data_IF_037292958156
#
_entry.id   IF_037292958156
#
_cell.length_a   1.000
_cell.length_b   1.000
_cell.length_c   1.000
_cell.angle_alpha   90.00
_cell.angle_beta   90.00
_cell.angle_gamma   90.00
#
_symmetry.space_group_name_H-M   'P 1'
#
loop_
_entity.id
_entity.type
_entity.pdbx_description
1 polymer ?
#
# COMPACT_ATOMS: atom_id res chain seq x y z
N UNK A 1 -4.77 -12.03 17.79
CA UNK A 1 -4.58 -11.02 16.16
C UNK A 1 -2.97 -10.69 16.21
N UNK A 2 -3.35 -9.32 16.44
CA UNK A 2 -1.77 -8.59 16.43
C UNK A 2 -0.37 -8.98 17.22
N UNK A 3 -0.95 -9.69 18.32
CA UNK A 3 0.82 -10.77 18.57
C UNK A 3 0.89 -11.60 17.65
N UNK A 4 -0.25 -12.21 16.98
CA UNK A 4 0.39 -12.82 15.90
C UNK A 4 1.17 -12.50 14.87
N UNK A 5 0.92 -11.04 14.32
CA UNK A 5 1.24 -10.49 13.33
C UNK A 5 3.07 -9.62 13.73
N UNK A 6 2.73 -9.23 15.14
CA UNK A 6 3.85 -8.88 15.67
C UNK A 6 5.13 -9.58 15.54
N UNK A 7 4.89 -10.89 16.15
CA UNK A 7 5.71 -12.05 16.76
C UNK A 7 6.39 -13.04 15.22
N UNK A 8 4.95 -12.80 14.39
CA UNK A 8 5.63 -13.79 12.90
C UNK A 8 6.79 -12.77 11.73
N UNK A 9 6.84 -12.15 11.86
CA UNK A 9 8.15 -11.49 11.10
C UNK A 9 9.51 -11.33 12.09
N UNK A 10 8.80 -11.43 13.29
CA UNK A 10 10.27 -11.63 14.09
C UNK A 10 10.39 -12.87 14.37
N UNK A 11 10.12 -13.99 14.20
CA UNK A 11 10.02 -15.16 13.95
C UNK A 11 10.99 -15.76 12.85
N UNK A 12 10.14 -15.06 11.57
CA UNK A 12 11.02 -15.48 10.41
C UNK A 12 12.61 -14.88 10.15
N UNK A 13 12.62 -13.91 10.76
CA UNK A 13 13.73 -12.84 10.84
C UNK A 13 14.97 -13.78 11.94
N UNK A 14 14.17 -14.17 13.07
CA UNK A 14 15.49 -15.54 14.02
C UNK A 14 15.57 -16.61 13.59
N UNK A 15 14.36 -17.33 12.71
CA UNK A 15 14.99 -18.88 12.20
C UNK A 15 15.62 -18.81 10.96
N UNK A 16 15.78 -17.47 10.14
CA UNK A 16 16.54 -17.45 8.70
C UNK A 16 17.52 -16.32 8.49
N UNK A 17 17.73 -16.17 9.39
CA UNK A 17 18.59 -14.67 9.39
C UNK A 17 18.39 -13.98 8.33
N UNK A 18 17.87 -13.17 7.96
CA UNK A 18 17.22 -12.90 6.33
C UNK A 18 17.13 -11.49 7.07
N UNK A 19 17.65 -10.32 5.86
CA UNK A 19 17.70 -8.85 6.24
C UNK A 19 16.15 -7.89 6.44
N UNK A 20 16.12 -7.42 7.70
CA UNK A 20 15.24 -7.29 8.23
C UNK A 20 14.47 -6.24 7.10
N UNK A 21 14.98 -5.29 5.72
CA UNK A 21 14.89 -4.57 4.69
C UNK A 21 15.59 -5.70 3.73
N UNK A 22 14.77 -5.27 2.49
CA UNK A 22 14.72 -6.26 1.27
C UNK A 22 15.96 -5.29 0.73
N UNK A 23 17.20 -6.03 1.04
CA UNK A 23 18.19 -5.63 0.16
C UNK A 23 18.61 -6.39 -1.37
N UNK A 24 17.85 -5.05 -2.34
CA UNK A 24 17.79 -5.92 -4.09
C UNK A 24 19.24 -5.96 -4.61
N UNK A 25 20.03 -7.12 -4.12
CA UNK A 25 20.78 -7.63 -4.52
C UNK A 25 20.80 -7.72 -6.31
N UNK A 26 21.71 -7.70 -6.82
CA UNK A 26 21.65 -8.86 -8.40
C UNK A 26 21.72 -9.84 -8.13
N UNK A 27 21.89 -10.84 -7.40
CA UNK A 27 21.61 -11.91 -7.19
C UNK A 27 20.16 -12.28 -6.87
N UNK A 28 19.84 -11.13 -5.88
CA UNK A 28 18.26 -11.27 -5.77
C UNK A 28 17.19 -11.20 -7.20
N UNK A 29 17.87 -10.24 -7.91
CA UNK A 29 16.87 -10.44 -9.51
C UNK A 29 17.09 -11.27 -10.07
N UNK A 30 18.58 -12.36 -10.00
CA UNK A 30 18.74 -13.14 -10.84
C UNK A 30 17.85 -14.88 -10.23
N UNK A 31 17.68 -14.59 -8.58
CA UNK A 31 16.90 -15.44 -8.24
C UNK A 31 15.44 -15.03 -7.52
N UNK A 32 15.25 -14.46 -8.36
CA UNK A 32 13.39 -14.00 -7.59
C UNK A 32 12.71 -15.29 -7.28
N UNK A 33 12.99 -16.27 -7.96
CA UNK A 33 11.84 -17.42 -7.66
C UNK A 33 12.68 -18.01 -6.16
N UNK A 34 13.88 -17.60 -5.56
CA UNK A 34 14.11 -17.85 -4.69
C UNK A 34 13.81 -17.61 -3.24
N UNK A 35 13.72 -18.71 -2.20
CA UNK A 35 13.28 -18.63 -0.87
C UNK A 35 12.97 -17.40 -0.09
N UNK A 36 14.27 -16.60 -0.38
CA UNK A 36 14.10 -15.15 0.64
C UNK A 36 13.27 -14.30 0.48
N UNK A 37 12.31 -14.31 -0.87
CA UNK A 37 12.12 -13.37 -1.33
C UNK A 37 10.64 -13.43 -0.72
N UNK A 38 10.02 -14.80 -0.85
CA UNK A 38 8.19 -15.34 -0.66
C UNK A 38 8.72 -15.37 0.74
N UNK A 39 10.16 -15.50 1.69
CA UNK A 39 9.87 -15.08 3.17
C UNK A 39 9.67 -14.01 3.49
N UNK A 40 10.12 -13.03 2.99
CA UNK A 40 9.94 -12.04 3.77
C UNK A 40 9.18 -11.66 3.47
N UNK A 41 8.62 -11.30 2.12
CA UNK A 41 7.34 -10.36 1.36
C UNK A 41 5.83 -11.38 1.31
N UNK A 42 6.03 -12.32 0.62
CA UNK A 42 4.95 -13.05 0.59
C UNK A 42 4.23 -13.70 1.08
N UNK A 43 4.52 -14.10 2.68
CA UNK A 43 3.94 -14.66 3.48
C UNK A 43 2.36 -13.38 4.32
N UNK A 44 1.10 -14.31 4.67
CA UNK A 44 0.62 -13.17 4.87
C UNK A 44 0.57 -13.06 6.08
N UNK A 45 1.52 -13.39 7.31
CA UNK A 45 1.22 -13.33 8.89
C UNK A 45 2.44 -11.82 8.94
N UNK A 46 3.05 -11.40 8.12
CA UNK A 46 3.65 -10.42 8.01
C UNK A 46 2.82 -9.28 7.62
N UNK A 47 1.92 -9.14 7.19
CA UNK A 47 1.13 -8.11 6.82
C UNK A 47 -0.26 -7.61 8.06
N UNK A 48 -0.74 -9.15 8.61
CA UNK A 48 -1.78 -9.06 9.41
C UNK A 48 -2.24 -8.33 10.40
N UNK A 49 -0.82 -8.07 10.82
CA UNK A 49 -0.73 -6.71 11.69
C UNK A 49 -1.41 -5.44 11.11
N UNK A 50 -0.97 -4.97 10.12
CA UNK A 50 -1.39 -3.83 9.67
C UNK A 50 -2.91 -4.10 8.92
N UNK A 51 -3.25 -5.51 8.64
CA UNK A 51 -4.77 -5.70 8.27
C UNK A 51 -5.45 -5.11 9.13
N UNK A 52 -5.22 -5.95 10.59
CA UNK A 52 -6.46 -6.05 11.85
C UNK A 52 -6.23 -4.63 12.13
N UNK A 53 -5.50 -3.71 12.18
CA UNK A 53 -5.83 -2.44 12.58
C UNK A 53 -6.48 -1.42 11.18
N UNK A 54 -6.70 -1.71 10.06
CA UNK A 54 -7.20 -0.93 8.90
C UNK A 54 -8.48 -1.82 9.24
N UNK A 55 -9.09 -2.97 9.91
CA UNK A 55 -10.18 -3.18 10.20
C UNK A 55 -10.91 -2.51 11.36
N UNK A 56 -10.10 -2.28 12.30
CA UNK A 56 -10.51 -1.95 13.63
C UNK A 56 -10.58 -0.34 13.50
N UNK A 57 -9.94 0.41 12.30
CA UNK A 57 -10.06 1.87 11.86
C UNK A 57 -11.18 1.38 11.18
N UNK A 58 -11.58 0.95 10.53
CA UNK A 58 -13.11 0.67 9.83
C UNK A 58 -14.55 0.56 10.41
N UNK A 59 -14.15 -0.03 11.45
CA UNK A 59 -15.62 -0.67 12.61
C UNK A 59 -15.56 0.90 13.39
N UNK A 60 -14.27 1.51 13.48
CA UNK A 60 -14.39 2.68 14.43
C UNK A 60 -14.63 3.90 13.14
N UNK A 61 -14.73 4.34 12.12
CA UNK A 61 -15.10 4.78 11.55
C UNK A 61 -17.03 4.70 11.57
N UNK A 62 -17.23 3.60 10.97
CA UNK A 62 -18.72 3.28 10.95
C UNK A 62 -19.02 3.51 12.16
N UNK A 63 -18.93 3.52 13.67
CA UNK A 63 -19.68 3.67 14.47
C UNK A 63 -19.27 5.04 15.37
N UNK A 64 -18.34 5.75 14.15
CA UNK A 64 -18.44 7.14 14.99
C UNK A 64 -19.35 7.77 13.68
N UNK A 65 -19.61 7.40 13.12
CA UNK A 65 -20.31 8.09 11.83
C UNK A 65 -22.45 7.92 12.42
N UNK A 66 -22.03 6.66 12.73
CA UNK A 66 -23.46 6.79 13.30
C UNK A 66 -23.85 7.52 14.48
N UNK A 67 -23.17 7.54 15.21
CA UNK A 67 -23.53 8.71 16.86
C UNK A 67 -22.89 10.19 15.70
N UNK A 68 -22.70 10.80 14.88
CA UNK A 68 -22.03 11.56 14.82
C UNK A 68 -21.41 12.20 15.19
N UNK A 69 -20.17 11.73 15.91
CA UNK A 69 -19.23 12.07 16.82
C UNK A 69 -18.71 13.52 16.22
N UNK A 70 -18.85 14.63 17.42
CA UNK A 70 -17.97 15.78 16.68
C UNK A 70 -16.70 15.60 17.57
N UNK A 71 -15.56 15.68 16.71
CA UNK A 71 -14.14 15.53 17.63
C UNK A 71 -13.67 17.19 18.12
N UNK A 72 -13.78 17.26 19.41
CA UNK A 72 -12.92 18.48 20.41
C UNK A 72 -11.64 18.97 19.52
N UNK A 73 -10.98 20.02 19.58
CA UNK A 73 -9.76 20.45 19.05
C UNK A 73 -9.28 20.06 17.71
N UNK A 74 -10.45 20.06 16.91
CA UNK A 74 -9.99 19.90 14.95
C UNK A 74 -8.67 20.40 14.57
N UNK A 75 -8.54 21.52 15.27
CA UNK A 75 -7.24 22.04 14.90
C UNK A 75 -5.90 21.44 14.83
N UNK A 76 -5.86 20.91 16.05
CA UNK A 76 -4.98 19.94 16.88
C UNK A 76 -4.58 18.53 15.70
N UNK A 77 -6.15 17.70 15.45
CA UNK A 77 -5.95 16.99 14.75
C UNK A 77 -5.78 17.37 13.03
N UNK A 78 -5.75 18.58 12.58
CA UNK A 78 -5.54 18.91 11.32
C UNK A 78 -4.09 18.84 11.27
N UNK A 79 -3.47 19.44 12.37
CA UNK A 79 -1.88 19.91 12.57
C UNK A 79 -1.19 18.36 12.45
N UNK A 80 -1.48 16.98 13.56
CA UNK A 80 -1.87 15.51 13.36
C UNK A 80 -1.09 14.80 12.11
N UNK A 81 -2.33 15.45 11.29
CA UNK A 81 -2.64 15.00 9.90
C UNK A 81 -1.58 15.28 9.00
N UNK A 82 -1.26 16.75 9.32
CA UNK A 82 0.12 17.33 8.36
C UNK A 82 1.50 16.44 8.82
N UNK A 83 1.47 15.53 9.77
CA UNK A 83 2.78 15.71 10.91
C UNK A 83 2.84 14.14 10.30
N UNK A 84 2.15 13.36 9.71
CA UNK A 84 1.90 11.94 8.98
C UNK A 84 3.05 11.74 7.84
N UNK A 85 2.90 12.34 7.18
CA UNK A 85 3.68 12.54 5.96
C UNK A 85 5.20 12.85 6.02
N UNK A 86 5.38 14.00 7.11
CA UNK A 86 6.92 14.08 7.57
C UNK A 86 7.62 12.76 7.83
N UNK A 87 6.65 12.43 9.05
CA UNK A 87 6.38 11.14 10.24
C UNK A 87 7.14 10.10 9.06
N UNK A 88 6.76 9.69 8.36
CA UNK A 88 6.71 8.35 6.94
C UNK A 88 7.77 8.73 6.49
N UNK A 89 8.52 10.14 5.93
CA UNK A 89 9.43 10.27 5.05
C UNK A 89 10.35 10.02 5.97
N UNK A 90 10.89 10.45 7.20
CA UNK A 90 11.44 10.51 8.21
C UNK A 90 11.81 8.91 8.54
N UNK A 91 10.69 8.06 8.70
CA UNK A 91 10.84 5.90 9.71
C UNK A 91 11.69 5.63 8.10
N UNK A 92 11.30 6.20 7.04
CA UNK A 92 11.65 5.52 5.67
C UNK A 92 13.31 6.10 5.49
N UNK A 93 13.27 7.27 5.70
CA UNK A 93 15.11 7.44 5.71
C UNK A 93 16.17 6.94 6.61
N UNK A 94 15.40 6.86 7.62
CA UNK A 94 15.68 6.39 8.88
C UNK A 94 16.53 5.14 8.77
N UNK A 95 15.39 4.49 8.25
CA UNK A 95 15.69 2.79 7.63
C UNK A 95 16.32 2.77 6.84
N UNK A 96 16.40 3.92 5.46
CA UNK A 96 17.35 3.82 4.49
C UNK A 96 19.25 4.04 4.84
N UNK A 97 18.91 4.66 6.09
CA UNK A 97 20.56 4.93 6.78
C UNK A 97 21.18 4.13 7.36
N UNK A 98 20.15 3.39 8.31
CA UNK A 98 20.78 2.01 9.33
C UNK A 98 20.92 1.32 9.08
N UNK A 99 20.00 0.72 7.56
CA UNK A 99 20.71 -0.92 6.84
C UNK A 99 20.94 -0.80 5.59
N UNK A 100 21.45 0.53 5.16
CA UNK A 100 22.19 0.92 3.40
C UNK A 100 23.79 1.52 3.97
N UNK A 101 23.31 2.62 4.77
CA UNK A 101 25.01 3.31 5.47
C UNK A 101 25.96 2.75 6.12
N UNK A 102 25.82 1.68 6.95
CA UNK A 102 27.02 1.02 7.58
C UNK A 102 27.16 -0.04 7.00
N UNK A 103 28.79 -0.07 6.87
CA UNK A 103 29.12 -1.22 6.80
C UNK A 103 29.32 -2.56 6.97
N UNK A 104 28.39 -2.68 8.23
CA UNK A 104 28.35 -3.22 9.47
C UNK A 104 26.81 -3.93 9.43
N UNK A 105 26.52 -5.23 9.19
CA UNK A 105 25.24 -5.82 9.59
C UNK A 105 24.79 -5.34 10.73
N UNK A 106 23.46 -4.73 10.75
CA UNK A 106 22.48 -4.27 12.00
C UNK A 106 23.01 -5.55 13.11
N UNK A 107 22.85 -5.28 14.47
CA UNK A 107 22.09 -6.72 15.35
C UNK A 107 21.09 -6.95 15.01
N UNK A 108 21.14 -8.66 15.02
CA UNK A 108 20.03 -9.72 15.29
C UNK A 108 18.64 -9.09 15.86
N UNK A 109 18.78 -8.40 17.15
CA UNK A 109 17.79 -8.32 17.76
C UNK A 109 17.13 -6.76 17.21
N UNK A 110 18.03 -5.93 16.60
CA UNK A 110 17.10 -5.00 16.70
C UNK A 110 16.79 -4.65 14.98
N UNK A 111 17.04 -5.88 14.02
CA UNK A 111 16.57 -6.61 12.66
C UNK A 111 15.12 -6.88 13.15
N UNK A 112 14.91 -7.66 14.05
CA UNK A 112 14.06 -8.52 14.15
C UNK A 112 12.68 -7.26 14.71
N UNK A 113 13.33 -6.81 16.04
CA UNK A 113 12.11 -4.88 16.26
C UNK A 113 11.50 -4.29 15.36
N UNK A 114 12.94 -4.03 14.58
CA UNK A 114 12.22 -3.34 12.92
C UNK A 114 11.51 -3.74 12.12
N UNK A 115 11.99 -5.42 11.33
CA UNK A 115 10.76 -6.40 11.13
C UNK A 115 9.05 -6.29 11.36
N UNK A 116 9.25 -6.34 12.58
CA UNK A 116 7.74 -6.48 13.72
C UNK A 116 7.16 -5.25 13.26
N UNK A 117 7.97 -4.56 13.56
CA UNK A 117 7.22 -3.23 14.03
C UNK A 117 6.88 -2.21 13.11
N UNK A 118 8.00 -2.08 11.58
CA UNK A 118 7.43 -0.75 11.06
C UNK A 118 6.20 -0.94 9.98
N UNK A 119 5.87 -2.05 9.96
CA UNK A 119 4.44 -2.34 9.20
C UNK A 119 3.36 -1.56 9.86
N UNK A 120 3.33 -2.31 11.35
CA UNK A 120 1.80 -1.41 12.19
C UNK A 120 2.28 0.22 12.39
N UNK A 121 3.44 0.25 12.35
CA UNK A 121 3.51 1.70 12.73
C UNK A 121 3.23 2.51 11.29
N UNK A 122 3.81 2.32 10.42
CA UNK A 122 3.39 3.24 9.07
C UNK A 122 1.68 2.57 8.53
N UNK A 123 1.22 1.46 9.12
CA UNK A 123 -0.47 1.09 8.86
C UNK A 123 -1.27 1.85 9.84
N UNK A 124 -0.99 2.49 11.21
CA UNK A 124 -1.08 2.88 11.87
C UNK A 124 -1.35 4.97 11.50
N UNK A 125 -0.44 4.92 10.78
CA UNK A 125 0.24 6.61 10.21
C UNK A 125 -1.04 6.58 9.66
N UNK A 126 -1.19 5.92 8.62
CA UNK A 126 -2.05 6.14 7.32
C UNK A 126 -3.38 5.52 7.91
N UNK A 127 -4.09 5.24 8.56
CA UNK A 127 -4.98 4.73 9.11
C UNK A 127 -5.48 6.04 9.99
N UNK A 128 -4.83 6.87 10.83
CA UNK A 128 -4.79 8.01 11.16
C UNK A 128 -4.87 9.19 10.03
N UNK A 129 -4.54 9.08 8.74
CA UNK A 129 -4.43 9.89 7.48
C UNK A 129 -6.10 9.49 7.16
N UNK A 130 -6.53 8.66 6.81
CA UNK A 130 -7.76 8.21 6.61
C UNK A 130 -8.79 8.68 7.30
N UNK A 131 -8.66 8.28 8.23
CA UNK A 131 -9.77 8.93 9.26
C UNK A 131 -9.77 10.46 9.14
N UNK A 132 -8.86 11.33 9.30
CA UNK A 132 -8.63 12.97 9.34
C UNK A 132 -9.04 13.23 7.87
N UNK A 133 -8.94 12.61 6.73
CA UNK A 133 -9.91 12.60 5.77
C UNK A 133 -11.20 12.27 5.40
N UNK A 134 -12.31 11.39 6.49
CA UNK A 134 -13.44 11.20 5.99
C UNK A 134 -14.16 12.04 7.37
N UNK A 135 -13.83 12.62 8.26
CA UNK A 135 -14.16 13.58 9.16
C UNK A 135 -13.81 14.91 8.89
N UNK A 136 -12.97 14.65 7.69
CA UNK A 136 -12.71 16.30 7.07
C UNK A 136 -11.67 17.06 8.51
N UNK A 137 -11.00 16.78 8.99
CA UNK A 137 -10.42 17.50 9.59
C UNK A 137 -9.54 18.76 9.34
N UNK A 138 -8.65 18.66 8.40
CA UNK A 138 -8.50 19.79 7.28
C UNK A 138 -9.27 20.04 6.24
N UNK A 139 -9.30 21.39 6.12
CA UNK A 139 -10.10 21.78 5.17
C UNK A 139 -9.23 21.15 3.02
N UNK A 140 -7.96 21.88 3.46
CA UNK A 140 -7.01 21.66 1.93
C UNK A 140 -7.41 20.23 1.76
N UNK A 141 -7.18 18.96 2.96
CA UNK A 141 -7.10 17.46 3.01
C UNK A 141 -8.46 16.79 2.28
N UNK A 142 -9.18 17.30 2.95
CA UNK A 142 -10.88 17.47 2.34
C UNK A 142 -11.23 17.66 0.52
N UNK A 143 -10.98 19.12 0.57
CA UNK A 143 -10.96 19.04 -0.79
C UNK A 143 -10.23 18.20 -2.00
N UNK A 144 -9.30 17.54 -1.59
CA UNK A 144 -8.15 17.39 -2.33
C UNK A 144 -8.81 15.89 -2.52
N UNK A 145 -9.20 14.95 -1.16
CA UNK A 145 -10.10 13.85 -1.97
C UNK A 145 -11.20 14.02 -2.11
N UNK A 146 -12.14 15.03 -2.43
CA UNK A 146 -13.91 15.36 -2.93
C UNK A 146 -13.57 15.43 -4.37
N UNK A 147 -12.30 15.61 -4.86
CA UNK A 147 -11.96 15.92 -6.53
C UNK A 147 -12.81 14.87 -6.99
N UNK A 148 -13.30 15.46 -8.39
CA UNK A 148 -13.96 14.35 -8.94
C UNK A 148 -13.18 14.01 -10.08
N UNK A 149 -11.51 14.52 -10.08
CA UNK A 149 -10.48 14.01 -10.93
C UNK A 149 -9.98 12.84 -10.70
N UNK A 150 -9.72 12.18 -9.04
CA UNK A 150 -9.76 11.11 -8.59
C UNK A 150 -10.80 9.85 -9.18
N UNK A 151 -11.76 10.00 -9.89
CA UNK A 151 -12.75 9.02 -10.66
C UNK A 151 -12.25 8.46 -11.89
N UNK A 152 -11.19 9.11 -12.23
CA UNK A 152 -10.43 8.60 -13.48
C UNK A 152 -9.38 7.14 -13.09
N UNK A 153 -8.73 8.00 -12.09
CA UNK A 153 -7.26 6.58 -11.55
C UNK A 153 -7.61 6.08 -10.47
N UNK A 154 -8.99 5.89 -9.83
CA UNK A 154 -9.60 4.71 -9.12
C UNK A 154 -10.17 3.70 -10.34
N UNK A 155 -10.81 4.28 -11.33
CA UNK A 155 -11.06 3.22 -12.82
C UNK A 155 -10.07 2.54 -12.86
N UNK A 156 -8.93 3.02 -12.95
CA UNK A 156 -7.84 2.85 -13.81
C UNK A 156 -7.18 1.88 -12.79
N UNK A 157 -7.42 1.67 -11.23
CA UNK A 157 -5.97 1.34 -10.53
C UNK A 157 -5.72 -0.21 -10.76
N UNK A 158 -7.30 -1.02 -11.27
CA UNK A 158 -7.28 -1.81 -11.47
C UNK A 158 -6.28 -2.78 -12.57
N UNK A 159 -6.21 -2.22 -13.53
CA UNK A 159 -5.48 -2.53 -14.56
C UNK A 159 -4.04 -1.61 -14.61
N UNK A 160 -3.89 -0.90 -13.64
CA UNK A 160 -2.70 -0.27 -13.37
C UNK A 160 -1.55 -1.12 -12.46
N UNK A 161 -2.96 -1.84 -11.37
CA UNK A 161 -1.87 -2.66 -10.50
C UNK A 161 -1.54 -3.89 -11.31
N UNK A 162 -2.36 -4.51 -12.14
CA UNK A 162 -2.00 -5.63 -12.79
C UNK A 162 -0.44 -5.38 -14.18
N UNK A 163 -0.46 -3.89 -14.50
CA UNK A 163 0.71 -3.94 -15.78
C UNK A 163 1.65 -3.28 -15.20
N UNK A 164 1.70 -2.81 -13.68
CA UNK A 164 2.49 -1.98 -12.84
C UNK A 164 4.00 -3.04 -12.36
N UNK A 165 3.37 -4.22 -11.94
CA UNK A 165 4.09 -5.28 -11.74
C UNK A 165 5.03 -5.79 -12.41
N UNK A 166 4.22 -5.88 -13.33
CA UNK A 166 5.24 -6.16 -14.98
C UNK A 166 6.09 -5.45 -15.42
N UNK A 167 5.97 -4.58 -15.43
CA UNK A 167 6.38 -2.86 -15.86
C UNK A 167 8.03 -2.85 -15.42
N UNK A 168 7.76 -2.94 -13.67
CA UNK A 168 8.76 -3.08 -12.80
C UNK A 168 9.96 -4.38 -12.71
N UNK A 169 9.02 -5.70 -13.19
CA UNK A 169 9.90 -6.54 -13.44
C UNK A 169 10.86 -6.52 -14.92
N UNK A 170 10.22 -6.06 -15.62
CA UNK A 170 10.80 -6.05 -17.19
C UNK A 170 11.65 -4.66 -16.98
N UNK A 171 11.89 -3.46 -15.87
CA UNK A 171 13.09 -2.84 -16.00
C UNK A 171 13.77 -3.13 -14.91
N UNK A 172 13.78 -3.90 -14.18
CA UNK A 172 14.62 -4.37 -13.32
C UNK A 172 15.60 -5.53 -14.17
N UNK A 173 14.60 -6.52 -14.97
CA UNK A 173 15.55 -7.55 -15.74
C UNK A 173 16.20 -7.10 -16.71
N UNK A 174 16.18 -5.64 -17.35
CA UNK A 174 17.14 -5.11 -18.21
C UNK A 174 18.03 -4.44 -18.04
N UNK A 175 18.30 -4.37 -16.34
CA UNK A 175 19.40 -3.25 -15.86
C UNK A 175 20.50 -4.37 -15.37
N UNK A 176 21.73 -4.23 -16.68
CA UNK A 176 22.97 -4.77 -16.54
C UNK A 176 23.32 -3.96 -15.68
N UNK A 177 24.08 -3.07 -15.05
CA UNK A 177 24.47 -1.91 -14.04
C UNK A 177 23.88 -1.53 -12.95
N UNK A 178 25.04 -2.03 -11.36
CA UNK A 178 24.39 -1.48 -10.46
C UNK A 178 24.09 0.28 -10.22
N UNK A 179 22.46 0.24 -9.99
CA UNK A 179 21.99 1.63 -9.80
C UNK A 179 22.73 2.44 -8.51
N UNK A 180 22.99 3.31 -9.00
CA UNK A 180 23.58 4.56 -8.68
C UNK A 180 22.36 4.91 -7.99
N UNK A 181 22.32 4.64 -6.24
CA UNK A 181 20.94 5.26 -4.95
C UNK A 181 21.15 6.83 -5.09
N UNK A 182 20.54 7.62 -5.50
CA UNK A 182 20.47 9.09 -4.88
C UNK A 182 18.79 9.24 -5.15
N UNK A 183 18.78 10.59 -4.39
CA UNK A 183 17.50 10.86 -4.08
C UNK A 183 16.13 11.23 -5.47
N UNK A 184 17.00 12.16 -6.40
CA UNK A 184 16.79 12.43 -7.72
C UNK A 184 16.53 11.28 -8.42
N UNK A 185 17.42 10.16 -8.56
CA UNK A 185 17.48 8.63 -9.34
C UNK A 185 16.40 7.90 -8.86
N UNK A 186 16.09 7.91 -7.53
CA UNK A 186 14.56 7.26 -7.27
C UNK A 186 13.34 8.12 -7.26
N UNK A 187 12.88 9.36 -7.20
CA UNK A 187 11.81 9.71 -7.57
C UNK A 187 11.97 9.96 -9.16
N UNK A 188 12.82 10.18 -9.69
CA UNK A 188 12.17 9.92 -11.40
C UNK A 188 12.42 8.72 -11.56
N UNK A 189 12.40 7.46 -11.25
CA UNK A 189 12.15 6.29 -11.26
C UNK A 189 10.98 5.91 -10.93
N UNK A 190 10.55 6.66 -10.05
CA UNK A 190 9.18 5.91 -9.00
C UNK A 190 8.25 6.82 -10.07
N UNK A 191 8.16 8.42 -10.26
CA UNK A 191 7.58 8.85 -11.87
C UNK A 191 7.29 8.15 -12.59
N UNK A 192 8.74 7.99 -13.82
CA UNK A 192 8.63 7.59 -14.60
C UNK A 192 7.57 6.51 -14.53
N UNK A 193 7.89 4.99 -14.08
CA UNK A 193 7.57 3.65 -13.65
C UNK A 193 5.57 3.95 -13.93
N UNK A 194 5.45 5.04 -12.41
CA UNK A 194 3.95 5.37 -12.47
C UNK A 194 3.52 5.78 -14.01
N UNK A 195 3.98 7.15 -14.63
CA UNK A 195 3.52 7.53 -15.92
C UNK A 195 3.05 6.57 -17.20
N UNK A 196 4.15 5.52 -16.87
CA UNK A 196 3.83 4.23 -17.66
C UNK A 196 3.03 3.67 -17.39
N UNK A 197 2.76 2.84 -16.25
CA UNK A 197 1.89 2.20 -15.37
C UNK A 197 0.80 2.46 -15.95
N UNK A 198 0.19 3.92 -16.40
CA UNK A 198 -0.92 4.55 -15.89
C UNK A 198 -1.54 4.81 -18.08
N UNK A 199 -0.15 5.11 -18.55
CA UNK A 199 -0.15 5.40 -19.91
C UNK A 199 -0.65 3.90 -20.79
N UNK A 200 0.16 2.78 -20.00
CA UNK A 200 -0.18 1.27 -20.58
C UNK A 200 -2.14 0.88 -20.09
N UNK A 201 -1.83 1.55 -18.47
CA UNK A 201 -3.21 1.06 -18.06
C UNK A 201 -4.76 1.83 -18.70
N UNK A 202 -4.69 2.45 -19.79
CA UNK A 202 -5.46 2.74 -20.53
C UNK A 202 -5.88 2.11 -21.57
N UNK A 203 -5.27 1.66 -22.63
CA UNK A 203 -5.69 0.67 -23.56
C UNK A 203 -6.30 -0.51 -23.12
N UNK A 204 -5.54 -0.96 -22.30
CA UNK A 204 -6.07 -2.08 -21.51
C UNK A 204 -7.35 -1.86 -20.67
N UNK A 205 -7.62 -0.83 -20.06
CA UNK A 205 -9.18 -0.50 -19.56
C UNK A 205 -9.58 -0.58 -20.34
N UNK A 206 -9.87 -0.05 -21.94
CA UNK A 206 -10.45 0.53 -22.92
C UNK A 206 -10.99 -1.06 -23.53
N UNK A 207 -9.87 -1.84 -23.92
CA UNK A 207 -10.56 -3.31 -24.19
C UNK A 207 -10.79 -4.29 -23.69
N UNK A 208 -10.28 -4.18 -22.04
CA UNK A 208 -10.93 -5.78 -21.45
C UNK A 208 -12.17 -4.90 -20.57
N UNK A 209 -11.76 -4.29 -19.54
CA UNK A 209 -12.33 -3.97 -18.36
C UNK A 209 -13.78 -2.70 -18.42
N UNK A 210 -13.43 -2.15 -19.62
CA UNK A 210 -14.90 -1.52 -20.37
C UNK A 210 -16.19 -2.67 -20.68
N UNK A 211 -15.51 -3.12 -21.62
CA UNK A 211 -17.22 -4.44 -22.28
C UNK A 211 -17.53 -5.20 -21.31
N UNK A 212 -16.16 -5.84 -20.30
CA UNK A 212 -16.80 -6.73 -19.04
C UNK A 212 -17.61 -6.21 -18.43
N UNK A 213 -17.45 -4.51 -17.66
CA UNK A 213 -18.49 -3.93 -17.00
C UNK A 213 -19.57 -4.29 -17.40
N UNK A 214 -20.00 -3.64 -19.03
CA UNK A 214 -20.61 -3.56 -19.48
C UNK A 214 -21.91 -4.36 -19.58
N UNK A 215 -21.19 -5.91 -19.69
CA UNK A 215 -21.78 -7.51 -19.68
C UNK A 215 -22.11 -7.40 -18.61
N UNK A 216 -21.28 -7.51 -17.39
CA UNK A 216 -21.93 -7.55 -16.56
C UNK A 216 -23.10 -6.80 -15.77
N UNK A 217 -23.02 -5.71 -16.33
CA UNK A 217 -24.26 -4.92 -16.15
C UNK A 217 -25.64 -5.40 -16.90
N UNK A 218 -25.82 -5.66 -17.83
CA UNK A 218 -26.27 -6.08 -18.64
C UNK A 218 -27.37 -7.32 -18.12
N UNK A 219 -26.17 -8.37 -17.91
CA UNK A 219 -26.36 -9.49 -17.00
C UNK A 219 -27.10 -9.24 -15.97
N UNK A 220 -26.73 -8.49 -14.97
CA UNK A 220 -27.29 -7.92 -13.63
C UNK A 220 -28.56 -7.56 -13.65
N UNK A 221 -28.63 -6.80 -14.40
CA UNK A 221 -30.36 -6.05 -15.14
C UNK A 221 -31.16 -6.95 -15.64
N UNK A 222 -30.88 -7.87 -16.61
CA UNK A 222 -31.49 -8.79 -16.61
C UNK A 222 -32.13 -9.69 -15.70
N UNK A 223 -31.53 -10.26 -14.63
CA UNK A 223 -31.54 -10.74 -13.35
C UNK A 223 -32.66 -10.24 -12.47
N UNK A 224 -32.04 -8.76 -12.19
CA UNK A 224 -33.22 -7.80 -11.42
C UNK A 224 -34.65 -8.14 -12.24
N UNK A 225 -34.50 -8.08 -13.18
CA UNK A 225 -36.07 -7.98 -13.98
C UNK A 225 -37.17 -9.18 -14.11
N UNK A 226 -36.32 -10.35 -14.23
CA UNK A 226 -36.94 -11.58 -14.28
C UNK A 226 -37.31 -11.86 -12.72
N UNK A 227 -36.57 -11.38 -11.72
CA UNK A 227 -36.72 -11.69 -10.55
C UNK A 227 -38.03 -10.93 -9.86
N UNK A 228 -38.50 -9.27 -10.54
CA UNK A 228 -39.04 -8.43 -10.18
C UNK A 228 -40.90 -9.43 -11.21
N UNK A 229 -40.92 -9.85 -11.87
CA UNK A 229 -41.62 -10.71 -13.01
C UNK A 229 -42.34 -12.02 -12.01
N UNK A 230 -41.21 -12.54 -11.70
CA UNK A 230 -41.71 -13.84 -10.97
C UNK A 230 -42.10 -13.39 -9.04
N UNK A 231 -42.14 -12.36 -9.09
CA UNK A 231 -42.86 -11.71 -7.90
C UNK A 231 -43.71 -10.86 -7.61
N UNK A 232 -44.93 -10.95 -8.92
CA UNK A 232 -45.82 -10.29 -9.07
C UNK A 232 -47.02 -11.34 -9.63
N UNK A 233 -46.81 -12.65 -10.14
CA UNK A 233 -47.61 -13.91 -9.92
C UNK A 233 -47.50 -14.10 -8.78
#
# INVERSE_FOLDING_TARGET
MILLGLVGPALTVWFKDTDATLLVNPEFIRGMGGNNVRYVHSLPYNSLAAYVIGICLGLYIYDAQRIDKKFPNRKVLSLLTWMVVPATVLLFSISGKYFFGSHERAPLLFRMIFAAMHRPIVASLYAFLVLSLVFKFNKFGSILADWSVWRIPSRLSYMVYITHVNIIQYLLGTRTQLANISFINFVMNFVGVTCISFLLALPLYLLLEAPFTNVVKTLTHQKLLSKQDTKKE
#
